data_IF_148698583984
#
_entry.id   IF_148698583984
#
_cell.length_a   1.000
_cell.length_b   1.000
_cell.length_c   1.000
_cell.angle_alpha   90.00
_cell.angle_beta   90.00
_cell.angle_gamma   90.00
#
_symmetry.space_group_name_H-M   'P 1'
#
loop_
_entity.id
_entity.type
_entity.pdbx_description
1 polymer ?
#
# COMPACT_ATOMS: atom_id res chain seq x y z
N UNK A 1 6.99 13.06 14.85
CA UNK A 1 6.54 12.23 14.14
C UNK A 1 4.72 11.94 14.11
N UNK A 2 4.10 11.78 12.89
CA UNK A 2 2.99 12.48 12.64
C UNK A 2 2.45 11.23 12.41
N UNK A 3 0.85 10.90 12.74
CA UNK A 3 -0.08 9.93 12.56
C UNK A 3 -1.18 10.40 11.90
N UNK A 4 -1.87 10.12 11.00
CA UNK A 4 -2.96 10.64 10.47
C UNK A 4 -4.16 9.12 9.88
N UNK A 5 -4.89 9.30 9.62
CA UNK A 5 -6.13 8.33 8.95
C UNK A 5 -6.26 9.44 8.01
N UNK A 6 -6.05 8.50 6.72
CA UNK A 6 -6.44 9.11 5.53
C UNK A 6 -7.49 7.84 5.06
N UNK A 7 -8.22 9.06 3.53
CA UNK A 7 -9.39 8.30 3.24
C UNK A 7 -8.63 7.84 1.60
N UNK A 8 -8.39 6.63 1.29
CA UNK A 8 -7.67 6.39 -0.18
C UNK A 8 -8.69 6.47 -1.14
N UNK A 9 -8.63 6.57 -2.54
CA UNK A 9 -9.49 6.50 -3.86
C UNK A 9 -9.44 4.99 -4.01
N UNK A 10 -8.51 4.47 -4.49
CA UNK A 10 -7.68 2.80 -4.43
C UNK A 10 -7.17 2.41 -3.36
N UNK A 11 -7.14 1.30 -3.47
CA UNK A 11 -6.32 -0.01 -2.56
C UNK A 11 -5.59 -1.25 -3.32
N UNK A 12 -6.24 -1.46 -4.14
CA UNK A 12 -5.44 -2.30 -5.73
C UNK A 12 -4.46 -1.25 -6.63
N UNK A 13 -3.08 -1.55 -6.49
CA UNK A 13 -2.30 -1.26 -7.73
C UNK A 13 -2.08 -2.45 -8.24
N UNK A 14 -2.23 -1.94 -9.64
CA UNK A 14 -1.74 -3.18 -10.58
C UNK A 14 0.25 -3.42 -10.23
N UNK A 15 0.62 -4.19 -10.61
CA UNK A 15 1.67 -4.78 -10.24
C UNK A 15 2.83 -5.29 -11.27
N UNK A 16 3.64 -4.77 -11.78
CA UNK A 16 4.81 -5.68 -12.92
C UNK A 16 5.95 -6.76 -12.43
N UNK A 17 5.77 -7.04 -11.05
CA UNK A 17 6.92 -8.24 -10.55
C UNK A 17 6.44 -9.19 -11.13
N UNK A 18 7.20 -10.60 -11.55
CA UNK A 18 6.64 -11.77 -12.03
C UNK A 18 5.63 -12.43 -10.69
N UNK A 19 4.89 -13.11 -11.05
CA UNK A 19 3.48 -13.43 -10.54
C UNK A 19 3.20 -12.94 -8.98
N UNK A 20 3.37 -11.14 -9.07
CA UNK A 20 2.35 -10.46 -8.52
C UNK A 20 1.34 -9.65 -9.55
N UNK A 21 0.32 -10.10 -9.11
CA UNK A 21 -0.88 -9.40 -10.36
C UNK A 21 -1.40 -7.68 -9.76
N UNK A 22 -1.28 -7.66 -8.14
CA UNK A 22 -1.73 -6.53 -7.83
C UNK A 22 -0.88 -6.45 -6.41
N UNK A 23 -0.93 -5.05 -6.29
CA UNK A 23 -0.30 -4.70 -4.53
C UNK A 23 -0.92 -3.80 -3.80
N UNK A 24 -1.36 -3.87 -2.52
CA UNK A 24 -1.79 -3.42 -1.39
C UNK A 24 -1.20 -2.66 -0.29
N UNK A 25 -1.16 -0.97 -0.48
CA UNK A 25 -0.36 -0.57 0.71
C UNK A 25 -1.62 -0.16 2.13
N UNK A 26 -1.84 -0.64 2.94
CA UNK A 26 -2.03 0.26 4.13
C UNK A 26 -1.96 1.24 4.89
N UNK A 27 -0.95 2.02 4.42
CA UNK A 27 -0.19 2.72 4.98
C UNK A 27 0.40 3.56 3.92
N UNK A 28 0.96 5.05 4.15
CA UNK A 28 1.67 6.11 3.91
C UNK A 28 2.61 6.08 4.82
N UNK A 29 3.62 6.38 4.08
CA UNK A 29 5.16 6.24 5.16
C UNK A 29 5.58 5.12 6.45
N UNK A 30 6.52 5.38 6.73
CA UNK A 30 7.41 4.50 7.36
C UNK A 30 7.95 4.62 8.63
N UNK A 31 8.17 4.72 9.80
CA UNK A 31 8.51 4.66 11.51
C UNK A 31 10.38 4.62 11.18
N UNK A 32 10.79 3.36 10.24
CA UNK A 32 12.02 2.78 10.28
C UNK A 32 13.25 3.91 9.62
N UNK A 33 12.82 5.12 8.45
CA UNK A 33 13.08 5.81 7.74
C UNK A 33 14.35 5.27 7.77
N UNK A 34 14.39 4.38 7.32
CA UNK A 34 15.87 3.69 6.56
C UNK A 34 16.01 4.32 5.27
N UNK A 35 17.39 4.73 5.29
CA UNK A 35 18.26 5.83 4.22
C UNK A 35 18.39 5.20 2.84
N UNK A 36 17.96 3.26 2.41
CA UNK A 36 18.30 3.13 1.53
C UNK A 36 16.66 2.68 0.90
N UNK A 37 15.85 3.28 1.58
CA UNK A 37 14.35 2.99 1.46
C UNK A 37 13.92 3.30 0.40
N UNK A 38 14.05 2.28 -0.55
CA UNK A 38 13.12 3.02 -2.13
C UNK A 38 11.51 3.58 -2.12
N UNK A 39 10.54 3.35 -1.08
CA UNK A 39 9.68 3.92 -0.78
C UNK A 39 9.40 5.27 -0.36
N UNK A 40 10.41 5.78 0.03
CA UNK A 40 10.30 7.57 0.13
C UNK A 40 10.04 8.10 -0.41
N UNK A 41 9.48 7.91 -1.61
CA UNK A 41 9.05 8.76 -3.00
C UNK A 41 7.66 9.03 -2.65
N UNK A 42 6.97 7.99 -1.23
CA UNK A 42 5.66 7.79 -1.27
C UNK A 42 5.06 9.26 -0.61
N UNK A 43 5.71 9.78 -0.06
CA UNK A 43 5.31 11.26 0.93
C UNK A 43 4.77 12.16 -0.56
N UNK A 44 4.98 11.88 -1.46
CA UNK A 44 4.59 12.95 -2.36
C UNK A 44 2.87 12.90 -2.78
N UNK A 45 2.35 11.61 -2.18
CA UNK A 45 1.08 11.59 -2.34
C UNK A 45 0.50 12.06 -1.23
N UNK A 46 1.08 12.42 -0.16
CA UNK A 46 0.89 13.56 1.09
C UNK A 46 1.22 14.70 1.64
N UNK A 47 1.45 15.42 0.37
CA UNK A 47 2.53 16.54 0.08
C UNK A 47 3.67 16.57 1.34
N UNK A 48 4.38 15.31 1.40
CA UNK A 48 5.47 15.33 1.95
C UNK A 48 6.92 14.69 1.29
N UNK A 49 7.92 15.62 1.50
CA UNK A 49 9.07 15.18 0.69
C UNK A 49 10.08 14.13 0.96
N UNK A 50 10.76 13.38 0.52
CA UNK A 50 11.59 12.96 0.64
C UNK A 50 12.80 13.25 1.86
N UNK A 51 12.91 14.33 2.15
CA UNK A 51 13.45 14.13 3.69
C UNK A 51 12.87 14.03 4.71
N UNK A 52 11.21 14.33 4.58
CA UNK A 52 10.02 13.75 5.59
C UNK A 52 10.36 12.50 5.93
N UNK A 53 11.43 11.27 4.96
CA UNK A 53 10.52 10.21 5.43
C UNK A 53 11.15 9.55 6.71
N UNK A 54 10.60 8.40 7.43
CA UNK A 54 10.59 8.59 8.97
C UNK A 54 9.71 9.43 9.70
N UNK A 55 9.28 10.63 9.13
CA UNK A 55 8.74 11.59 9.84
C UNK A 55 7.36 11.23 10.30
N UNK A 56 6.41 10.54 9.22
CA UNK A 56 4.92 10.30 9.40
C UNK A 56 4.20 8.81 8.98
N UNK A 57 3.69 8.40 9.14
CA UNK A 57 2.55 7.22 9.25
C UNK A 57 1.37 7.69 8.84
N UNK A 58 0.54 7.51 7.70
CA UNK A 58 -0.91 8.00 7.68
C UNK A 58 -1.61 6.57 6.95
N UNK A 59 -2.73 5.97 7.87
CA UNK A 59 -3.47 4.80 7.77
C UNK A 59 -4.54 4.93 7.11
N UNK A 60 -4.78 4.26 5.26
CA UNK A 60 -5.85 4.31 5.03
C UNK A 60 -7.44 3.08 5.58
N UNK A 61 -8.39 4.42 6.02
CA UNK A 61 -9.02 3.63 6.75
C UNK A 61 -9.98 2.67 6.09
N UNK A 62 -10.31 3.23 5.01
CA UNK A 62 -11.12 2.25 3.85
C UNK A 62 -10.99 1.54 3.34
N UNK A 63 -9.93 1.06 3.42
CA UNK A 63 -8.80 -0.03 2.60
C UNK A 63 -9.63 -1.25 2.83
N UNK A 64 -10.41 -2.00 3.90
CA UNK A 64 -11.46 -3.07 3.80
C UNK A 64 -12.10 -2.93 2.46
N UNK A 65 -13.02 -1.89 3.08
CA UNK A 65 -14.29 -1.15 2.00
C UNK A 65 -14.02 -1.15 0.51
N UNK A 66 -12.59 -0.35 0.74
CA UNK A 66 -12.24 -0.35 -1.34
C UNK A 66 -12.31 -1.71 -1.95
N UNK A 67 -11.28 -2.33 -1.08
CA UNK A 67 -10.09 -4.07 -1.34
C UNK A 67 -11.57 -4.95 -1.85
N UNK A 68 -13.19 -4.80 -1.09
CA UNK A 68 -14.00 -5.51 -1.36
C UNK A 68 -15.09 -5.11 -2.38
N UNK A 69 -14.76 -3.65 -3.04
CA UNK A 69 -15.94 -3.11 -3.78
C UNK A 69 -14.48 -3.59 -5.39
N UNK A 70 -13.08 -3.25 -4.58
CA UNK A 70 -12.38 -3.31 -6.49
C UNK A 70 -11.74 -4.87 -6.58
N UNK A 71 -11.92 -5.72 -5.87
CA UNK A 71 -12.16 -6.93 -5.33
C UNK A 71 -13.40 -7.87 -6.85
N UNK A 72 -14.41 -7.17 -6.54
CA UNK A 72 -15.45 -7.55 -7.45
C UNK A 72 -15.41 -6.95 -8.95
N UNK A 73 -14.40 -6.00 -9.11
CA UNK A 73 -14.73 -5.17 -10.44
C UNK A 73 -13.73 -5.94 -11.24
N UNK A 74 -12.27 -6.74 -10.54
CA UNK A 74 -11.64 -7.50 -11.01
C UNK A 74 -12.38 -8.66 -11.97
N UNK A 75 -11.93 -9.17 -12.94
CA UNK A 75 -12.66 -10.07 -13.51
C UNK A 75 -12.51 -11.67 -12.78
N UNK A 76 -13.45 -12.29 -13.04
CA UNK A 76 -13.49 -13.91 -12.47
C UNK A 76 -13.51 -13.12 -10.79
N UNK A 77 -13.96 -11.97 -10.08
CA UNK A 77 -14.35 -11.67 -9.01
C UNK A 77 -12.48 -11.98 -8.35
N UNK A 78 -11.55 -11.60 -9.14
CA UNK A 78 -9.97 -11.76 -8.58
C UNK A 78 -9.84 -13.41 -8.72
N UNK A 79 -10.26 -14.48 -8.72
CA UNK A 79 -9.51 -15.25 -8.33
C UNK A 79 -9.01 -16.04 -9.41
N UNK A 80 -7.29 -16.50 -8.64
CA UNK A 80 -6.62 -16.85 -9.10
C UNK A 80 -5.48 -15.14 -9.24
N UNK A 81 -5.39 -14.64 -8.83
CA UNK A 81 -4.71 -13.31 -9.01
C UNK A 81 -4.11 -13.22 -7.76
N UNK A 82 -2.74 -13.45 -7.83
CA UNK A 82 -1.76 -13.13 -6.62
C UNK A 82 -1.93 -11.48 -5.48
N UNK A 83 -2.31 -11.21 -5.20
CA UNK A 83 -1.80 -9.86 -4.39
C UNK A 83 -0.88 -10.32 -3.18
N UNK A 84 -0.32 -8.84 -3.32
CA UNK A 84 1.27 -8.99 -2.66
C UNK A 84 0.70 -7.86 -1.44
N UNK A 85 0.88 -7.59 -0.42
CA UNK A 85 0.94 -6.83 0.89
C UNK A 85 2.08 -6.18 0.85
N UNK A 86 2.16 -4.65 0.74
CA UNK A 86 3.16 -3.83 1.76
C UNK A 86 4.26 -3.65 0.56
N UNK A 87 4.21 -3.60 -0.93
CA UNK A 87 5.38 -3.36 -1.13
C UNK A 87 6.54 -2.20 -0.85
N UNK A 88 5.67 -0.97 -0.83
CA UNK A 88 5.93 0.40 -0.50
C UNK A 88 5.79 0.84 1.11
N UNK A 89 4.98 -0.30 1.78
CA UNK A 89 4.75 0.13 3.79
C UNK A 89 5.28 -0.80 4.25
N UNK A 90 6.01 -0.57 5.72
CA UNK A 90 6.57 -1.81 6.19
C UNK A 90 5.30 -2.56 7.01
N UNK A 91 4.78 -3.28 6.69
CA UNK A 91 3.93 -3.99 7.22
C UNK A 91 4.61 -5.01 7.36
N UNK A 92 4.79 -5.97 9.15
CA UNK A 92 5.80 -6.61 9.55
C UNK A 92 4.74 -8.15 8.83
N UNK A 93 3.94 -8.19 8.90
CA UNK A 93 3.42 -9.50 8.17
C UNK A 93 3.81 -9.24 6.47
N UNK A 94 4.38 -10.06 5.92
CA UNK A 94 4.34 -10.32 4.82
C UNK A 94 3.51 -11.38 4.36
N UNK A 95 2.11 -10.92 3.74
CA UNK A 95 1.42 -11.88 3.33
C UNK A 95 0.85 -11.85 2.40
N UNK A 96 1.04 -13.08 1.24
CA UNK A 96 0.75 -13.35 0.01
C UNK A 96 -0.84 -14.25 0.23
N UNK A 97 -1.26 -13.46 -0.46
CA UNK A 97 -2.98 -14.13 -0.60
C UNK A 97 -3.37 -14.40 -1.88
N UNK A 98 -3.87 -15.45 -2.08
CA UNK A 98 -4.88 -15.71 -4.01
C UNK A 98 -6.22 -15.55 -3.28
N UNK A 99 -6.81 -14.71 -4.36
CA UNK A 99 -8.45 -14.58 -4.55
C UNK A 99 -8.76 -15.64 -4.77
#
# INVERSE_FOLDING_TARGET
MEFKEVKAKTILTACKIPDIDYVINPYIGCRFACKYCYASFMGRFIDKTIYDWGGYVYAKINAPELLKKEIKKLKNNGKGKEIFFSSVTDSLSRSRSKV
#
